data_IF_799155338726
#
_entry.id   IF_799155338726
#
_cell.length_a   1.000
_cell.length_b   1.000
_cell.length_c   1.000
_cell.angle_alpha   90.00
_cell.angle_beta   90.00
_cell.angle_gamma   90.00
#
_symmetry.space_group_name_H-M   'P 1'
#
loop_
_entity.id
_entity.type
_entity.pdbx_description
1 polymer ?
#
# COMPACT_ATOMS: atom_id res chain seq x y z
N UNK A 1 -17.06 -4.63 9.04
CA UNK A 1 -16.84 -3.01 8.91
C UNK A 1 -16.21 -2.97 7.28
N UNK A 2 -16.26 -2.04 6.65
CA UNK A 2 -15.77 -2.40 5.23
C UNK A 2 -14.50 -1.61 4.98
N UNK A 3 -13.73 -2.17 4.21
CA UNK A 3 -12.59 -1.74 3.66
C UNK A 3 -12.14 -0.40 3.51
N UNK A 4 -13.14 0.65 3.13
CA UNK A 4 -12.80 1.99 3.61
C UNK A 4 -12.76 2.59 4.37
N UNK A 5 -13.49 1.73 5.14
CA UNK A 5 -13.88 2.34 7.26
C UNK A 5 -12.17 1.80 8.02
N UNK A 6 -11.80 1.06 7.08
CA UNK A 6 -10.10 -0.06 7.98
C UNK A 6 -9.09 0.94 7.49
N UNK A 7 -8.94 1.99 6.22
CA UNK A 7 -8.07 2.41 5.57
C UNK A 7 -8.18 3.67 6.12
N UNK A 8 -9.24 4.08 6.23
CA UNK A 8 -9.79 5.58 6.74
C UNK A 8 -8.98 5.80 8.16
N UNK A 9 -9.17 4.74 8.96
CA UNK A 9 -8.17 4.81 10.36
C UNK A 9 -6.88 4.68 10.53
N UNK A 10 -6.57 4.14 9.46
CA UNK A 10 -5.00 4.05 9.36
C UNK A 10 -4.49 5.28 8.70
N UNK A 11 -4.90 5.72 7.85
CA UNK A 11 -4.56 6.92 7.00
C UNK A 11 -4.90 8.43 7.74
N UNK A 12 -4.98 8.52 8.96
CA UNK A 12 -5.51 9.34 10.21
C UNK A 12 -3.97 10.61 10.40
N UNK A 13 -3.02 9.81 10.48
CA UNK A 13 -1.64 10.90 11.12
C UNK A 13 -0.72 11.21 10.25
N UNK A 14 -0.35 10.63 9.04
CA UNK A 14 0.47 11.29 7.83
C UNK A 14 -0.14 11.24 6.74
N UNK A 15 0.98 11.90 6.10
CA UNK A 15 0.31 12.26 4.59
C UNK A 15 1.57 11.44 3.57
N UNK A 16 1.33 10.52 2.82
CA UNK A 16 2.70 9.32 2.16
C UNK A 16 3.20 10.95 1.67
N UNK A 17 2.43 11.89 0.89
CA UNK A 17 2.55 12.45 -0.13
C UNK A 17 3.76 13.49 0.94
N UNK A 18 3.45 13.55 2.12
CA UNK A 18 4.51 14.59 2.96
C UNK A 18 5.92 13.34 3.40
N UNK A 19 5.55 12.52 3.42
CA UNK A 19 6.44 11.52 4.31
C UNK A 19 7.50 11.34 2.33
N UNK A 20 7.03 11.22 1.56
CA UNK A 20 7.68 10.95 0.05
C UNK A 20 8.21 12.10 -0.33
N UNK A 21 7.64 13.55 -0.08
CA UNK A 21 8.33 14.98 -0.29
C UNK A 21 9.56 15.21 0.82
N UNK A 22 9.58 15.00 1.87
CA UNK A 22 10.61 14.66 2.68
C UNK A 22 11.71 14.11 2.34
N UNK A 23 11.52 13.16 2.23
CA UNK A 23 12.41 12.33 1.28
C UNK A 23 13.25 12.21 0.37
N UNK A 24 12.64 13.10 -0.42
CA UNK A 24 13.34 13.75 -1.79
C UNK A 24 14.04 14.73 -1.38
N UNK A 25 13.58 15.61 -0.44
CA UNK A 25 14.96 16.92 0.33
C UNK A 25 15.62 16.48 0.94
N UNK A 26 15.56 15.65 1.57
CA UNK A 26 16.58 14.65 2.02
C UNK A 26 17.77 13.72 1.55
N UNK A 27 17.16 13.29 0.14
CA UNK A 27 18.22 12.70 -1.28
C UNK A 27 18.78 13.69 -1.75
N UNK A 28 18.58 14.99 -2.08
CA UNK A 28 18.78 15.94 -2.83
C UNK A 28 20.16 17.00 -1.40
N UNK A 29 19.68 16.89 -0.60
CA UNK A 29 20.62 17.31 0.60
C UNK A 29 21.82 16.60 0.85
N UNK A 30 21.50 15.65 0.24
CA UNK A 30 22.56 14.31 0.15
C UNK A 30 23.90 14.65 -0.72
N UNK A 31 22.94 15.29 -1.95
CA UNK A 31 23.94 15.16 -2.96
C UNK A 31 23.74 13.79 -4.30
N UNK A 32 22.45 13.72 -3.82
CA UNK A 32 21.63 11.91 -4.85
C UNK A 32 20.75 13.09 -5.25
N UNK A 33 20.54 14.06 -7.00
CA UNK A 33 19.87 14.62 -7.78
C UNK A 33 18.80 13.61 -8.13
N UNK A 34 18.00 14.16 -7.73
CA UNK A 34 16.34 13.44 -8.20
C UNK A 34 16.13 14.55 -9.43
N UNK A 35 16.07 13.87 -10.75
CA UNK A 35 15.83 14.44 -11.71
C UNK A 35 14.17 15.38 -12.03
N UNK A 36 13.50 15.06 -11.33
CA UNK A 36 12.14 15.46 -11.82
C UNK A 36 11.23 14.50 -10.05
N UNK A 37 11.51 15.25 -9.04
CA UNK A 37 10.90 14.67 -7.47
C UNK A 37 9.73 14.54 -7.96
N UNK A 38 8.58 15.66 -8.26
CA UNK A 38 7.59 15.25 -8.82
C UNK A 38 6.64 13.88 -9.30
N UNK A 39 7.00 13.73 -10.51
CA UNK A 39 7.51 12.17 -11.32
C UNK A 39 7.82 11.46 -10.01
N UNK A 40 8.67 11.35 -9.73
CA UNK A 40 8.99 10.08 -9.22
C UNK A 40 8.30 10.01 -7.44
N UNK A 41 7.80 11.37 -7.11
CA UNK A 41 6.78 11.01 -6.17
C UNK A 41 5.08 10.36 -6.83
N UNK A 42 4.94 10.40 -7.61
CA UNK A 42 3.74 9.91 -8.49
C UNK A 42 4.50 8.18 -8.64
N UNK A 43 5.13 8.19 -8.86
CA UNK A 43 5.73 6.95 -8.88
C UNK A 43 5.59 5.93 -7.62
N UNK A 44 6.58 6.31 -6.80
CA UNK A 44 6.18 6.31 -5.40
C UNK A 44 4.58 5.81 -5.26
N UNK A 45 3.67 7.06 -5.32
CA UNK A 45 2.27 6.62 -4.71
C UNK A 45 1.78 5.21 -5.67
N UNK A 46 2.05 5.29 -6.90
CA UNK A 46 1.81 4.48 -7.60
C UNK A 46 2.15 2.89 -6.95
N UNK A 47 3.53 2.91 -6.97
CA UNK A 47 3.62 1.48 -6.40
C UNK A 47 2.88 1.24 -5.01
N UNK A 48 2.81 2.11 -4.23
CA UNK A 48 1.88 1.76 -2.99
C UNK A 48 0.32 0.98 -3.61
N UNK A 49 -0.46 1.91 -4.24
CA UNK A 49 -1.36 1.59 -5.03
C UNK A 49 -1.35 0.10 -5.92
N UNK A 50 -0.21 0.12 -6.52
CA UNK A 50 0.13 -1.53 -6.72
C UNK A 50 0.10 -2.78 -6.12
N UNK A 51 0.87 -2.19 -5.35
CA UNK A 51 1.10 -3.30 -3.68
C UNK A 51 -0.22 -3.22 -2.84
N UNK A 52 -1.24 -2.44 -2.95
CA UNK A 52 -2.27 -2.67 -2.35
C UNK A 52 -3.45 -3.72 -3.62
N UNK A 53 -3.17 -3.29 -4.17
CA UNK A 53 -4.00 -4.41 -5.20
C UNK A 53 -3.50 -5.56 -5.29
N UNK A 54 -1.63 -6.03 -5.33
CA UNK A 54 -1.60 -7.17 -5.34
C UNK A 54 -1.88 -7.73 -4.00
N UNK A 55 -1.86 -7.30 -2.82
CA UNK A 55 -2.51 -8.09 -1.43
C UNK A 55 -3.84 -8.29 -1.57
N UNK A 56 -4.97 -7.53 -2.61
CA UNK A 56 -6.22 -7.96 -2.66
C UNK A 56 -6.21 -9.39 -3.94
N UNK A 57 -5.11 -9.60 -4.77
CA UNK A 57 -4.68 -10.35 -5.83
C UNK A 57 -3.89 -11.70 -5.16
N UNK A 58 -4.10 -12.00 -3.78
CA UNK A 58 -2.70 -12.65 -3.40
C UNK A 58 -2.94 -14.14 -4.03
N UNK A 59 -4.02 -14.56 -4.42
CA UNK A 59 -4.84 -15.75 -4.85
C UNK A 59 -4.21 -15.83 -6.38
N UNK A 60 -3.84 -14.49 -6.92
CA UNK A 60 -3.24 -14.66 -8.30
C UNK A 60 -4.81 -14.33 -9.65
N UNK A 61 -5.92 -14.14 -8.95
CA UNK A 61 -7.02 -12.98 -9.67
C UNK A 61 -7.48 -12.05 -8.85
N UNK A 62 -7.91 -11.18 -9.34
CA UNK A 62 -9.01 -10.42 -8.04
C UNK A 62 -10.78 -9.96 -9.05
N UNK A 63 -11.44 -10.18 -8.16
CA UNK A 63 -12.58 -10.16 -8.84
C UNK A 63 -12.85 -8.82 -9.23
N UNK A 64 -14.07 -8.88 -10.05
CA UNK A 64 -14.37 -7.40 -10.55
C UNK A 64 -15.15 -6.96 -8.96
N UNK A 65 -15.22 -7.27 -8.05
CA UNK A 65 -15.92 -6.75 -7.11
C UNK A 65 -14.72 -6.18 -5.83
N UNK A 66 -13.65 -7.20 -5.92
CA UNK A 66 -12.58 -6.52 -5.42
C UNK A 66 -12.18 -5.55 -5.31
N UNK A 67 -12.30 -5.47 -7.31
CA UNK A 67 -11.27 -3.77 -7.51
C UNK A 67 -11.98 -2.52 -7.43
N UNK A 68 -13.56 -3.37 -7.38
CA UNK A 68 -14.46 -2.09 -6.62
C UNK A 68 -14.29 -1.70 -5.05
N UNK A 69 -14.28 -2.86 -4.52
CA UNK A 69 -14.03 -2.27 -3.42
C UNK A 69 -12.92 -1.55 -2.99
N UNK A 70 -11.54 -1.98 -3.34
CA UNK A 70 -10.46 -1.41 -3.02
C UNK A 70 -10.11 -0.14 -3.80
N UNK A 71 -11.00 0.03 -5.09
CA UNK A 71 -11.08 1.58 -5.71
C UNK A 71 -11.83 2.26 -4.61
N UNK A 72 -12.71 1.92 -4.06
CA UNK A 72 -13.48 2.76 -3.08
C UNK A 72 -13.02 2.88 -2.09
N UNK A 73 -11.88 2.27 -1.81
CA UNK A 73 -11.08 2.00 -0.64
C UNK A 73 -10.25 3.63 -0.64
N UNK A 74 -9.32 2.94 -1.93
CA UNK A 74 -8.16 4.19 -2.23
C UNK A 74 -8.72 5.60 -2.42
N UNK A 75 -10.16 5.84 -2.87
CA UNK A 75 -10.79 6.97 -2.97
C UNK A 75 -11.18 7.64 -1.49
N UNK A 76 -11.02 6.58 -0.77
CA UNK A 76 -11.31 7.53 0.85
C UNK A 76 -9.69 7.60 1.34
N UNK A 77 -8.62 7.39 0.68
CA UNK A 77 -7.55 8.11 1.53
C UNK A 77 -7.22 9.55 0.90
N UNK A 78 -6.85 10.41 1.44
CA UNK A 78 -6.87 12.00 1.27
C UNK A 78 -5.36 11.93 0.49
N UNK A 79 -4.40 11.61 0.74
CA UNK A 79 -3.53 11.58 -0.67
C UNK A 79 -3.74 10.84 -2.00
N UNK A 80 -4.35 9.92 -1.99
CA UNK A 80 -4.79 9.03 -3.24
C UNK A 80 -5.65 10.39 -3.97
N UNK A 81 -6.52 11.17 -3.06
CA UNK A 81 -7.59 12.10 -4.30
C UNK A 81 -6.70 12.99 -4.33
N UNK A 82 -5.56 13.46 -3.78
CA UNK A 82 -4.81 14.34 -4.22
C UNK A 82 -3.68 14.44 -5.34
N UNK A 83 -3.55 13.35 -5.85
CA UNK A 83 -3.21 12.97 -7.21
C UNK A 83 -4.47 13.66 -8.54
N UNK A 84 -4.76 14.77 -8.25
CA UNK A 84 -6.04 15.31 -9.26
C UNK A 84 -5.34 15.12 -10.73
N UNK A 85 -6.26 15.60 -11.34
CA UNK A 85 -6.66 15.81 -12.99
C UNK A 85 -6.71 14.70 -13.88
N UNK A 86 -6.79 13.13 -13.60
CA UNK A 86 -6.72 12.38 -14.98
C UNK A 86 -6.49 11.25 -14.26
N UNK A 87 -6.47 10.57 -13.22
CA UNK A 87 -6.12 9.50 -12.58
C UNK A 87 -7.08 8.40 -12.69
N UNK A 88 -7.96 7.75 -13.87
CA UNK A 88 -8.75 7.09 -13.88
C UNK A 88 -8.27 5.44 -13.47
N UNK A 89 -8.82 5.18 -12.02
CA UNK A 89 -8.77 3.79 -10.74
C UNK A 89 -8.47 2.84 -11.95
N UNK A 90 -10.14 3.29 -12.87
CA UNK A 90 -10.41 1.99 -13.57
C UNK A 90 -9.19 1.76 -14.63
N UNK A 91 -8.38 2.30 -15.10
CA UNK A 91 -7.57 2.19 -16.64
C UNK A 91 -6.35 1.50 -15.68
N UNK A 92 -5.80 2.02 -14.23
CA UNK A 92 -4.89 2.05 -13.36
C UNK A 92 -5.37 0.08 -12.92
N UNK A 93 -6.34 0.04 -12.50
CA UNK A 93 -6.54 -1.25 -12.06
C UNK A 93 -6.73 -2.50 -12.97
N UNK A 94 -7.01 -2.37 -14.61
CA UNK A 94 -6.98 -2.68 -15.19
C UNK A 94 -5.42 -3.01 -15.80
N UNK A 95 -4.27 -2.20 -16.01
CA UNK A 95 -3.46 -2.06 -16.15
C UNK A 95 -2.51 -2.82 -15.43
N UNK A 96 -2.80 -3.02 -14.05
CA UNK A 96 -2.25 -3.77 -13.08
C UNK A 96 -2.70 -5.41 -12.86
N UNK A 97 -4.31 -5.64 -13.55
CA UNK A 97 -4.71 -7.05 -13.58
C UNK A 97 -3.97 -7.39 -14.91
N UNK A 98 -3.59 -6.43 -16.11
CA UNK A 98 -2.82 -7.30 -17.43
C UNK A 98 -1.29 -7.27 -16.74
N UNK A 99 -0.69 -6.60 -16.05
CA UNK A 99 0.83 -7.02 -15.30
C UNK A 99 0.68 -8.27 -14.70
N UNK A 100 -0.33 -8.68 -13.66
CA UNK A 100 -0.42 -9.51 -12.86
C UNK A 100 -0.46 -10.82 -13.96
N UNK A 101 -1.53 -10.46 -14.88
CA UNK A 101 -1.38 -12.29 -15.61
C UNK A 101 0.14 -12.12 -16.47
N UNK A 102 0.36 -11.24 -16.49
CA UNK A 102 1.80 -11.78 -17.28
C UNK A 102 2.97 -11.85 -16.82
N UNK A 103 3.24 -11.21 -15.57
CA UNK A 103 4.49 -11.84 -15.10
C UNK A 103 3.76 -12.15 -13.70
N UNK A 104 3.14 -12.56 -12.89
CA UNK A 104 2.77 -13.08 -12.20
C UNK A 104 2.81 -12.32 -10.67
N UNK A 105 2.28 -13.05 -9.59
CA UNK A 105 2.09 -12.09 -8.05
C UNK A 105 3.23 -11.55 -7.86
N UNK A 106 4.16 -12.64 -7.77
CA UNK A 106 5.83 -12.67 -6.81
C UNK A 106 6.94 -11.77 -7.86
N UNK A 107 6.93 -11.77 -8.77
CA UNK A 107 7.49 -10.65 -9.78
C UNK A 107 7.40 -9.25 -9.51
N UNK A 108 5.13 -9.31 -10.10
CA UNK A 108 4.90 -7.89 -9.57
C UNK A 108 4.98 -7.10 -8.14
N UNK A 109 5.15 -7.79 -7.31
CA UNK A 109 5.87 -7.53 -5.56
C UNK A 109 6.86 -6.25 -5.50
N UNK A 110 7.77 -7.54 -6.39
CA UNK A 110 9.30 -7.40 -6.17
C UNK A 110 9.50 -6.14 -6.67
N UNK A 111 9.44 -6.18 -8.03
CA UNK A 111 9.10 -4.66 -8.65
C UNK A 111 8.37 -3.28 -8.27
N UNK A 112 7.13 -3.69 -7.31
CA UNK A 112 6.12 -2.79 -6.62
C UNK A 112 7.13 -1.75 -5.69
N UNK A 113 8.28 -3.11 -4.64
CA UNK A 113 8.36 -2.62 -3.65
C UNK A 113 9.59 -1.74 -3.89
N UNK A 114 10.23 -1.96 -5.14
CA UNK A 114 11.58 -1.58 -5.04
C UNK A 114 11.27 -0.65 -5.62
N UNK A 115 10.07 -0.02 -6.03
CA UNK A 115 9.92 1.38 -6.19
C UNK A 115 9.78 2.60 -4.77
N UNK A 116 8.99 1.62 -4.01
CA UNK A 116 9.06 2.42 -2.77
C UNK A 116 10.45 2.82 -2.22
N UNK A 117 10.81 3.69 -1.95
CA UNK A 117 11.81 3.91 -1.61
C UNK A 117 11.85 4.83 -0.10
N UNK A 118 11.23 5.62 0.37
CA UNK A 118 10.91 6.76 1.48
C UNK A 118 10.98 5.42 2.33
N UNK A 119 11.51 5.58 3.81
CA UNK A 119 11.35 4.53 4.58
C UNK A 119 9.95 4.81 5.38
N UNK A 120 9.45 5.97 5.85
CA UNK A 120 7.69 6.36 6.00
C UNK A 120 6.96 5.80 5.58
N UNK A 121 7.12 5.42 4.13
CA UNK A 121 6.63 5.35 3.22
C UNK A 121 6.61 3.94 2.89
N UNK A 122 7.17 2.87 2.77
CA UNK A 122 7.44 1.40 3.35
C UNK A 122 6.43 1.32 4.53
N UNK A 123 6.62 1.40 5.48
CA UNK A 123 5.70 1.62 6.54
C UNK A 123 4.41 1.33 6.49
N UNK A 124 4.02 2.96 6.20
CA UNK A 124 2.64 3.33 5.53
C UNK A 124 1.87 2.23 4.41
N UNK A 125 3.32 2.30 3.41
CA UNK A 125 2.28 1.26 2.51
C UNK A 125 1.95 -0.65 2.89
N UNK A 126 3.11 -1.21 3.60
CA UNK A 126 2.67 -2.07 4.34
C UNK A 126 1.64 -2.20 5.50
N UNK A 127 1.45 -1.03 6.04
CA UNK A 127 0.13 -1.10 6.77
C UNK A 127 -1.18 -1.23 6.14
N UNK A 128 -0.93 -0.19 4.75
CA UNK A 128 -2.38 0.11 3.88
C UNK A 128 -2.45 -1.64 3.50
N UNK A 129 -1.34 -2.44 2.65
CA UNK A 129 -1.49 -3.50 2.18
C UNK A 129 -1.99 -4.70 3.06
N UNK A 130 -1.25 -4.42 4.35
CA UNK A 130 -1.76 -5.44 5.53
C UNK A 130 -3.32 -5.62 5.52
N UNK A 131 -3.45 -4.15 5.71
CA UNK A 131 -5.52 -3.73 5.89
C UNK A 131 -6.25 -3.99 4.49
N UNK A 132 -5.76 -3.98 3.60
CA UNK A 132 -6.27 -4.94 2.61
C UNK A 132 -6.31 -6.69 2.27
N UNK A 133 -5.43 -7.15 2.93
CA UNK A 133 -5.07 -8.57 3.17
C UNK A 133 -6.24 -8.77 4.83
N UNK A 134 -6.67 -7.99 5.45
CA UNK A 134 -7.19 -8.38 6.71
C UNK A 134 -8.59 -8.12 5.94
N UNK A 135 -9.25 -9.14 5.89
CA UNK A 135 -10.79 -9.54 5.30
C UNK A 135 -11.61 -9.99 6.43
N UNK A 136 -11.22 -10.91 7.36
CA UNK A 136 -11.92 -11.49 8.36
C UNK A 136 -10.27 -11.71 9.67
N UNK A 137 -11.08 -11.84 10.83
CA UNK A 137 -10.48 -11.84 11.91
C UNK A 137 -9.47 -13.18 11.94
N UNK A 138 -9.21 -13.93 10.76
CA UNK A 138 -8.86 -15.16 10.75
C UNK A 138 -7.81 -14.74 9.14
N UNK A 139 -5.96 -14.76 9.56
CA UNK A 139 -5.24 -14.50 7.83
C UNK A 139 -5.09 -15.90 7.25
N UNK A 140 -5.54 -16.37 6.16
CA UNK A 140 -5.35 -17.22 5.13
C UNK A 140 -4.05 -17.25 5.33
N UNK A 141 -3.60 -18.57 5.37
CA UNK A 141 -2.05 -18.90 4.47
C UNK A 141 -1.61 -18.36 3.99
N UNK A 142 -2.32 -18.05 2.59
CA UNK A 142 -1.86 -16.83 1.38
C UNK A 142 -1.76 -15.72 1.57
N UNK A 143 -3.00 -14.95 2.58
CA UNK A 143 -2.55 -13.70 3.16
C UNK A 143 -1.24 -13.24 3.88
N UNK A 144 -1.08 -14.50 4.83
CA UNK A 144 0.24 -14.51 5.83
C UNK A 144 1.63 -14.74 5.09
N UNK A 145 1.34 -15.30 4.27
CA UNK A 145 2.60 -15.28 3.02
C UNK A 145 2.87 -14.61 2.24
N UNK A 146 2.34 -14.08 2.18
CA UNK A 146 1.74 -12.10 1.03
C UNK A 146 2.37 -11.09 1.76
N UNK A 147 2.10 -11.14 3.26
CA UNK A 147 2.20 -9.96 3.90
C UNK A 147 4.34 -10.18 4.36
N UNK A 148 4.55 -11.64 4.59
CA UNK A 148 5.89 -11.72 5.41
C UNK A 148 6.29 -11.84 3.88
N UNK A 149 6.24 -11.73 2.21
CA UNK A 149 6.97 -11.46 1.25
C UNK A 149 7.12 -10.11 1.08
N UNK A 150 6.31 -9.32 1.46
CA UNK A 150 5.96 -8.04 1.55
C UNK A 150 6.71 -6.96 2.00
N UNK A 151 6.77 -7.74 3.50
CA UNK A 151 8.03 -7.64 4.33
C UNK A 151 9.58 -7.55 4.50
N UNK A 152 9.63 -8.27 3.55
CA UNK A 152 10.58 -9.29 3.12
C UNK A 152 11.55 -8.23 1.99
N UNK A 153 10.50 -7.43 0.93
CA UNK A 153 10.76 -6.99 0.30
C UNK A 153 10.65 -5.27 0.36
N UNK A 154 10.58 -5.06 1.66
CA UNK A 154 10.73 -4.26 1.97
C UNK A 154 11.89 -3.89 2.90
N UNK A 155 12.45 -5.05 3.23
CA UNK A 155 13.84 -5.26 4.15
C UNK A 155 13.46 -4.70 5.37
N UNK A 156 12.00 -5.50 5.95
CA UNK A 156 11.81 -4.68 7.48
C UNK A 156 12.42 -6.33 8.51
N UNK A 157 12.61 -6.45 9.80
CA UNK A 157 13.03 -6.91 10.49
C UNK A 157 11.53 -7.79 10.89
N UNK A 158 12.10 -8.88 11.61
CA UNK A 158 10.62 -9.79 11.90
C UNK A 158 10.04 -9.33 12.70
N UNK A 159 10.52 -8.43 14.04
CA UNK A 159 9.99 -7.78 15.41
C UNK A 159 9.00 -6.36 14.32
N UNK A 160 9.82 -5.81 13.33
CA UNK A 160 9.03 -4.64 13.22
C UNK A 160 7.97 -5.04 12.15
N UNK A 161 8.18 -5.78 11.29
CA UNK A 161 7.10 -6.45 10.66
C UNK A 161 5.37 -6.60 11.69
N UNK A 162 6.55 -7.50 12.70
CA UNK A 162 5.18 -8.05 13.65
C UNK A 162 4.68 -6.85 14.33
N UNK A 163 4.99 -5.49 14.85
CA UNK A 163 4.65 -4.39 15.29
C UNK A 163 3.71 -3.77 14.87
N UNK A 164 4.29 -3.77 13.41
CA UNK A 164 3.25 -2.56 12.53
C UNK A 164 2.02 -3.26 11.95
N UNK A 165 2.32 -4.91 11.98
CA UNK A 165 0.94 -5.61 11.80
C UNK A 165 -0.07 -5.10 13.28
N UNK A 166 0.89 -5.46 14.23
CA UNK A 166 -0.05 -5.31 15.66
C UNK A 166 -1.12 -4.10 15.85
N UNK A 167 -0.51 -3.00 15.44
CA UNK A 167 -0.91 -1.42 15.32
C UNK A 167 -2.10 -1.73 13.66
N UNK A 168 -2.10 -1.99 12.68
CA UNK A 168 -3.17 -2.58 11.87
C UNK A 168 -3.99 -2.98 12.78
N UNK A 169 -3.88 -4.32 13.20
CA UNK A 169 -4.52 -4.91 13.79
C UNK A 169 -5.14 -3.97 15.31
N UNK A 170 -4.86 -3.49 16.12
CA UNK A 170 -5.29 -2.66 16.62
C UNK A 170 -6.00 -1.67 16.56
N UNK A 171 -6.12 -0.87 15.46
CA UNK A 171 -6.54 0.30 14.91
C UNK A 171 -8.03 -0.35 13.82
N UNK A 172 -7.82 -1.14 13.43
CA UNK A 172 -8.77 -2.10 12.38
C UNK A 172 -9.95 -2.47 13.56
N UNK A 173 -9.90 -3.35 14.57
CA UNK A 173 -10.05 -4.03 15.92
C UNK A 173 -10.47 -3.52 17.27
N UNK A 174 -9.56 -2.69 17.35
CA UNK A 174 -9.92 -1.62 18.90
C UNK A 174 -11.54 -1.22 18.92
N UNK A 175 -12.11 -1.73 20.35
CA UNK A 175 -13.29 -1.74 20.44
C UNK A 175 -13.52 0.01 20.79
N UNK A 176 -14.37 0.66 20.06
CA UNK A 176 -14.55 1.99 20.64
C UNK A 176 -14.71 1.78 22.09
N UNK A 177 -15.55 0.89 22.53
CA UNK A 177 -15.88 1.74 24.00
C UNK A 177 -14.97 0.99 25.53
N UNK A 178 -13.47 0.93 24.85
CA UNK A 178 -12.59 0.73 25.67
C UNK A 178 -11.56 1.81 26.07
N UNK A 179 -11.70 2.82 25.36
CA UNK A 179 -11.11 4.48 25.41
C UNK A 179 -11.64 5.09 26.88
#
# INVERSE_FOLDING_TARGET
MKLEERLGKIATGMSVSDAIDSYMDELEAQGTPVSDPAAEADAELMAIVEVMFLMAAVDGEVSEEEVRELRASLQAIRDMNAMGGGFELDAVMKELSGKLAEEGWKQRLEKAAARIRAPEARSFAFQLAASVAFVDDFVAHAEAAAIDSLAQAFGFEKEESQDLLREVHENLFADPRRA
#
